data_IF_350095064390
#
_entry.id   IF_350095064390
#
_cell.length_a   1.000
_cell.length_b   1.000
_cell.length_c   1.000
_cell.angle_alpha   90.00
_cell.angle_beta   90.00
_cell.angle_gamma   90.00
#
_symmetry.space_group_name_H-M   'P 1'
#
loop_
_entity.id
_entity.type
_entity.pdbx_description
1 polymer ?
#
# COMPACT_ATOMS: atom_id res chain seq x y z
N UNK A 1 -34.85 13.66 -16.55
CA UNK A 1 -34.65 13.80 -15.12
C UNK A 1 -35.38 12.93 -15.02
N UNK A 2 -34.70 11.67 -14.22
CA UNK A 2 -35.13 10.46 -13.53
C UNK A 2 -35.41 11.05 -12.55
N UNK A 3 -36.53 10.48 -11.35
CA UNK A 3 -36.78 11.01 -10.29
C UNK A 3 -35.96 9.51 -9.26
N UNK A 4 -34.95 9.13 -9.02
CA UNK A 4 -34.35 8.62 -8.02
C UNK A 4 -34.88 8.85 -6.53
N UNK A 5 -35.50 7.39 -6.35
CA UNK A 5 -35.65 7.66 -4.60
C UNK A 5 -34.64 7.84 -3.38
N UNK A 6 -35.20 9.39 -2.76
CA UNK A 6 -34.34 9.67 -1.44
C UNK A 6 -33.45 8.79 -1.14
N UNK A 7 -34.01 7.88 -1.09
CA UNK A 7 -32.69 6.80 -0.15
C UNK A 7 -31.53 6.16 -0.94
N UNK A 8 -31.78 5.89 -2.52
CA UNK A 8 -30.88 5.76 -3.47
C UNK A 8 -30.15 7.14 -3.79
N UNK A 9 -30.42 8.04 -3.28
CA UNK A 9 -29.61 9.60 -3.56
C UNK A 9 -28.82 9.50 -2.42
N UNK A 10 -29.32 9.17 -1.12
CA UNK A 10 -28.47 8.95 0.02
C UNK A 10 -27.12 7.83 -0.04
N UNK A 11 -27.56 6.68 -0.56
CA UNK A 11 -26.61 5.80 -0.48
C UNK A 11 -25.91 6.04 -1.65
N UNK A 12 -25.54 6.63 -2.38
CA UNK A 12 -25.32 6.94 -3.82
C UNK A 12 -24.11 8.38 -3.42
N UNK A 13 -24.74 9.62 -2.37
CA UNK A 13 -24.10 10.40 -1.71
C UNK A 13 -22.64 9.65 -0.71
N UNK A 14 -23.30 8.82 -0.07
CA UNK A 14 -22.17 8.10 1.14
C UNK A 14 -21.30 7.36 0.11
N UNK A 15 -21.54 6.64 -0.88
CA UNK A 15 -20.64 5.85 -2.11
C UNK A 15 -19.49 7.01 -2.53
N UNK A 16 -20.04 8.30 -2.79
CA UNK A 16 -19.10 9.13 -4.19
C UNK A 16 -18.78 9.81 -2.23
N UNK A 17 -18.69 10.11 -1.49
CA UNK A 17 -18.08 10.79 -0.59
C UNK A 17 -16.53 11.05 -0.69
N UNK A 18 -16.64 12.22 -1.19
CA UNK A 18 -14.52 12.92 -1.29
C UNK A 18 -13.98 12.99 -0.32
N UNK A 19 -13.01 11.51 -0.44
CA UNK A 19 -12.09 11.25 0.76
C UNK A 19 -10.91 12.45 0.44
N UNK A 20 -11.03 13.14 1.82
CA UNK A 20 -9.66 13.54 2.02
C UNK A 20 -8.85 13.00 2.54
N UNK A 21 -7.32 13.20 2.49
CA UNK A 21 -6.22 12.29 2.52
C UNK A 21 -4.80 12.84 2.05
N UNK A 22 -3.83 12.09 2.15
CA UNK A 22 -2.13 12.92 2.21
C UNK A 22 -1.82 11.89 0.95
N UNK A 23 -1.08 12.64 0.30
CA UNK A 23 -0.23 11.69 -0.66
C UNK A 23 1.44 11.76 0.11
N UNK A 24 1.86 11.17 0.67
CA UNK A 24 3.22 10.81 1.26
C UNK A 24 4.44 9.90 0.45
N UNK A 25 5.71 10.82 -0.08
CA UNK A 25 6.24 10.09 -0.81
C UNK A 25 7.79 9.33 -0.48
N UNK A 26 7.54 7.86 -0.52
CA UNK A 26 8.86 7.09 0.06
C UNK A 26 9.92 7.25 -1.01
N UNK A 27 11.00 6.82 -0.29
CA UNK A 27 12.05 7.06 -1.34
C UNK A 27 12.57 5.68 -1.53
N UNK A 28 12.42 5.32 -2.98
CA UNK A 28 13.41 4.23 -2.95
C UNK A 28 14.92 3.70 -2.79
N UNK A 29 14.84 2.88 -2.12
CA UNK A 29 16.38 2.98 -1.20
C UNK A 29 17.64 1.99 -2.69
N UNK A 30 17.35 2.67 -3.59
CA UNK A 30 18.15 2.25 -5.12
C UNK A 30 18.84 3.28 -5.64
N UNK A 31 19.99 3.15 -6.21
CA UNK A 31 20.75 3.87 -7.13
C UNK A 31 20.11 4.02 -8.48
N UNK A 32 18.96 5.10 -8.80
CA UNK A 32 18.77 4.94 -10.30
C UNK A 32 19.82 5.71 -10.74
N UNK A 33 19.90 5.60 -12.39
CA UNK A 33 20.54 6.03 -13.25
C UNK A 33 19.86 6.54 -14.20
N UNK A 34 19.07 7.70 -14.49
CA UNK A 34 18.46 8.59 -15.46
C UNK A 34 19.10 9.01 -16.22
N UNK A 35 18.63 7.87 -17.46
CA UNK A 35 19.44 7.85 -18.49
C UNK A 35 18.26 8.63 -19.86
N UNK A 36 17.53 9.51 -18.98
CA UNK A 36 16.68 10.99 -19.86
C UNK A 36 15.14 9.99 -20.37
N UNK A 37 15.03 8.97 -20.31
CA UNK A 37 13.77 8.37 -20.22
C UNK A 37 12.79 7.26 -19.19
N UNK A 38 12.31 7.95 -18.61
CA UNK A 38 11.95 7.35 -17.40
C UNK A 38 10.22 7.90 -17.49
N UNK A 39 9.27 6.93 -16.51
CA UNK A 39 7.91 6.89 -16.52
C UNK A 39 7.85 7.58 -14.62
N UNK A 40 9.09 7.12 -13.70
CA UNK A 40 8.99 7.15 -12.88
C UNK A 40 8.96 9.08 -11.89
N UNK A 41 8.38 9.06 -11.32
CA UNK A 41 8.55 9.73 -9.71
C UNK A 41 9.98 10.01 -9.43
N UNK A 42 10.66 11.17 -10.11
CA UNK A 42 11.93 11.39 -9.44
C UNK A 42 11.69 12.63 -8.26
N UNK A 43 12.19 12.73 -7.58
CA UNK A 43 12.52 14.28 -6.31
C UNK A 43 13.94 15.14 -7.01
N UNK A 44 14.22 16.01 -6.63
CA UNK A 44 14.85 16.97 -6.82
C UNK A 44 16.50 16.59 -6.73
N UNK A 45 16.41 15.46 -6.01
CA UNK A 45 18.14 15.09 -6.04
C UNK A 45 18.41 13.81 -6.90
N UNK A 46 17.26 13.30 -8.12
CA UNK A 46 17.06 12.52 -8.69
C UNK A 46 16.99 11.28 -7.93
N UNK A 47 16.48 11.06 -7.12
CA UNK A 47 15.93 10.27 -6.55
C UNK A 47 14.73 9.23 -6.51
N UNK A 48 14.45 8.04 -6.92
CA UNK A 48 12.91 7.87 -7.43
C UNK A 48 12.18 7.91 -6.25
N UNK A 49 10.52 8.04 -6.21
CA UNK A 49 9.91 8.16 -5.26
C UNK A 49 8.57 7.69 -5.51
N UNK A 50 8.38 6.87 -4.62
CA UNK A 50 6.72 6.33 -4.27
C UNK A 50 5.78 7.07 -3.64
N UNK A 51 5.19 7.80 -4.28
CA UNK A 51 4.28 8.67 -3.48
C UNK A 51 2.72 7.19 -3.13
N UNK A 52 2.36 7.49 -2.26
CA UNK A 52 1.52 6.73 -1.78
C UNK A 52 0.02 7.91 -1.30
N UNK A 53 -1.29 7.68 -1.44
CA UNK A 53 -1.92 8.11 -0.95
C UNK A 53 -2.50 7.23 0.39
N UNK A 54 -2.69 8.17 1.46
CA UNK A 54 -3.53 7.56 2.54
C UNK A 54 -4.50 8.37 3.29
N UNK A 55 -5.24 8.14 3.99
CA UNK A 55 -6.27 8.69 4.57
C UNK A 55 -6.02 8.79 6.42
N UNK A 56 -4.95 8.26 6.49
CA UNK A 56 -4.64 7.85 8.03
C UNK A 56 -2.83 8.27 7.84
N UNK A 57 -2.64 9.38 8.05
CA UNK A 57 -1.08 9.55 8.25
C UNK A 57 -0.66 9.94 9.47
N UNK A 58 -1.44 9.86 10.38
CA UNK A 58 -1.09 9.46 11.97
C UNK A 58 -0.52 7.81 11.92
N UNK A 59 -1.12 7.18 10.70
CA UNK A 59 -0.30 5.66 11.30
C UNK A 59 0.91 5.28 10.49
N UNK A 60 1.95 6.91 9.86
CA UNK A 60 2.91 6.59 9.05
C UNK A 60 3.74 5.87 9.82
N UNK A 61 4.33 6.00 11.17
CA UNK A 61 5.25 5.42 11.97
C UNK A 61 4.57 3.68 12.58
N UNK A 62 3.96 3.41 12.13
CA UNK A 62 3.40 1.91 11.65
C UNK A 62 3.70 1.25 10.81
N UNK A 63 4.10 1.62 9.79
CA UNK A 63 4.44 1.39 8.09
C UNK A 63 5.18 0.15 8.38
N UNK A 64 5.10 -1.23 8.11
CA UNK A 64 6.08 -2.53 7.88
C UNK A 64 6.56 -2.51 6.64
N UNK A 65 5.87 -2.63 5.72
CA UNK A 65 6.21 -2.57 4.31
C UNK A 65 5.14 -1.71 3.09
N UNK A 66 5.76 -1.09 2.08
CA UNK A 66 4.57 -0.52 1.22
C UNK A 66 4.71 -1.79 -0.01
N UNK A 67 3.54 -1.63 -0.56
CA UNK A 67 3.31 -2.39 -2.22
C UNK A 67 2.79 -1.61 -3.19
N UNK A 68 3.01 -1.81 -4.33
CA UNK A 68 2.90 -1.33 -5.68
C UNK A 68 2.04 -2.56 -6.46
N UNK A 69 1.37 -1.90 -7.37
CA UNK A 69 0.38 -2.53 -8.50
C UNK A 69 1.53 -3.58 -9.37
N UNK A 70 1.33 -4.66 -9.93
CA UNK A 70 1.70 -5.00 -10.65
C UNK A 70 1.88 -4.42 -12.21
N UNK A 71 1.23 -3.62 -12.32
CA UNK A 71 1.42 -2.51 -13.65
C UNK A 71 1.78 -1.22 -13.04
N UNK A 72 2.59 -1.42 -12.12
CA UNK A 72 2.85 0.07 -11.90
C UNK A 72 4.49 0.22 -12.85
N UNK A 73 5.15 1.47 -13.04
CA UNK A 73 5.93 1.56 -14.04
C UNK A 73 7.13 1.28 -13.34
N UNK A 74 7.89 1.49 -12.02
CA UNK A 74 8.55 0.80 -11.15
C UNK A 74 8.82 -0.69 -11.44
N UNK A 75 8.03 -1.76 -11.70
CA UNK A 75 7.52 -2.88 -11.77
C UNK A 75 8.63 -3.30 -12.96
N UNK A 76 8.22 -2.77 -14.34
CA UNK A 76 8.96 -2.73 -15.77
C UNK A 76 10.66 -2.20 -15.47
N UNK A 77 10.68 -1.01 -14.99
CA UNK A 77 11.47 -0.14 -14.93
C UNK A 77 12.89 0.04 -14.29
N UNK A 78 12.53 -0.92 -12.90
CA UNK A 78 13.53 -1.23 -12.07
C UNK A 78 13.58 -2.58 -11.24
N UNK A 79 12.40 -3.15 -10.99
CA UNK A 79 12.10 -4.66 -9.89
C UNK A 79 12.56 -5.59 -10.97
N UNK A 80 11.72 -5.57 -11.88
CA UNK A 80 12.23 -6.65 -13.16
C UNK A 80 13.57 -6.99 -13.67
N UNK A 81 14.36 -6.01 -13.64
CA UNK A 81 15.49 -5.44 -13.76
C UNK A 81 17.04 -6.46 -12.86
N UNK A 82 16.13 -5.42 -11.85
CA UNK A 82 16.85 -6.21 -9.95
C UNK A 82 16.73 -7.58 -10.06
N UNK A 83 15.30 -8.09 -10.20
CA UNK A 83 14.96 -9.49 -9.55
C UNK A 83 13.91 -10.39 -10.96
N UNK A 84 14.50 -10.86 -12.01
CA UNK A 84 13.61 -11.11 -12.85
C UNK A 84 13.37 -12.45 -12.56
N UNK A 85 14.04 -13.15 -11.11
CA UNK A 85 13.09 -14.21 -10.98
C UNK A 85 11.69 -14.37 -10.79
N UNK A 86 11.02 -12.84 -10.50
CA UNK A 86 9.74 -13.01 -9.52
C UNK A 86 8.78 -12.48 -11.51
N UNK A 87 9.58 -12.72 -12.51
CA UNK A 87 8.63 -12.10 -13.64
C UNK A 87 7.10 -13.23 -13.90
N UNK A 88 7.72 -14.38 -13.62
CA UNK A 88 6.60 -15.41 -13.86
C UNK A 88 4.89 -14.48 -12.85
N UNK A 89 5.15 -14.34 -11.54
CA UNK A 89 4.19 -14.21 -10.39
C UNK A 89 4.21 -12.72 -11.06
N UNK A 90 4.53 -11.74 -11.35
CA UNK A 90 3.80 -11.00 -11.28
C UNK A 90 3.24 -10.61 -12.77
N UNK A 91 3.51 -11.55 -14.05
CA UNK A 91 2.93 -11.37 -15.05
C UNK A 91 1.46 -12.38 -14.92
N UNK A 92 1.38 -12.92 -13.93
CA UNK A 92 -0.07 -14.20 -13.43
C UNK A 92 -0.64 -12.96 -12.75
N UNK A 93 0.06 -12.19 -11.75
CA UNK A 93 -0.84 -11.09 -11.33
C UNK A 93 -1.81 -10.35 -12.03
N UNK A 94 -0.69 -9.97 -13.00
CA UNK A 94 -0.89 -9.29 -14.44
C UNK A 94 -2.58 -9.51 -14.90
N UNK A 95 -2.70 -10.62 -14.92
CA UNK A 95 -3.58 -11.73 -16.27
C UNK A 95 -4.75 -12.08 -15.53
N UNK A 96 -4.54 -11.54 -13.92
CA UNK A 96 -5.63 -11.67 -13.09
C UNK A 96 -7.03 -10.73 -13.58
N UNK A 97 -8.09 -11.28 -13.68
CA UNK A 97 -9.28 -10.18 -13.64
C UNK A 97 -9.07 -8.89 -12.38
N UNK A 98 -9.18 -7.51 -12.94
CA UNK A 98 -8.85 -6.91 -11.63
C UNK A 98 -10.19 -6.83 -11.01
N UNK A 99 -11.38 -6.93 -11.14
CA UNK A 99 -12.87 -7.15 -9.90
C UNK A 99 -12.35 -8.01 -8.68
N UNK A 100 -11.94 -9.49 -9.70
CA UNK A 100 -11.35 -10.69 -8.92
C UNK A 100 -10.00 -10.27 -7.55
N UNK A 101 -9.31 -9.58 -8.80
CA UNK A 101 -7.83 -9.37 -7.69
C UNK A 101 -8.42 -8.28 -6.43
N UNK A 102 -9.37 -7.52 -6.15
CA UNK A 102 -9.66 -7.13 -5.47
C UNK A 102 -11.32 -7.30 -4.27
N UNK A 103 -11.61 -8.61 -4.73
CA UNK A 103 -13.23 -8.81 -3.64
C UNK A 103 -11.92 -9.32 -2.35
N UNK A 104 -13.02 -9.41 -1.73
CA UNK A 104 -12.84 -9.29 -0.03
C UNK A 104 -12.32 -10.69 0.45
N UNK A 105 -13.11 -11.57 -0.45
CA UNK A 105 -12.81 -13.09 0.18
C UNK A 105 -11.42 -13.65 -0.96
N UNK A 106 -11.10 -12.89 -1.70
CA UNK A 106 -9.67 -13.59 -2.52
C UNK A 106 -8.42 -12.55 -1.25
N UNK A 107 -8.07 -14.04 -1.73
CA UNK A 107 -6.51 -14.40 -0.64
C UNK A 107 -5.46 -12.95 -1.48
N UNK A 108 -5.15 -12.45 -0.76
CA UNK A 108 -4.34 -11.08 -1.09
C UNK A 108 -2.72 -12.12 -1.19
N UNK A 109 -2.08 -11.90 -2.64
CA UNK A 109 -0.78 -12.41 -2.70
C UNK A 109 0.27 -11.17 -3.31
N UNK A 110 1.79 -11.55 -3.04
CA UNK A 110 2.02 -10.57 -3.42
C UNK A 110 3.49 -11.72 -3.62
N UNK A 111 4.75 -10.59 -3.76
CA UNK A 111 5.93 -10.90 -4.43
C UNK A 111 6.99 -9.88 -3.63
N UNK A 112 8.03 -10.31 -3.32
CA UNK A 112 9.24 -9.54 -2.41
C UNK A 112 9.96 -8.99 -3.85
N UNK A 113 9.60 -7.41 -3.92
CA UNK A 113 10.82 -6.82 -4.64
C UNK A 113 12.02 -7.18 -4.82
N UNK A 114 12.53 -7.34 -4.03
CA UNK A 114 14.00 -7.35 -3.55
C UNK A 114 14.47 -6.13 -3.31
N UNK A 115 13.57 -5.17 -3.12
CA UNK A 115 14.12 -3.62 -2.96
C UNK A 115 13.46 -3.19 -1.69
N UNK A 116 13.87 -1.80 -1.33
CA UNK A 116 13.23 -1.49 -0.31
C UNK A 116 12.86 0.24 -0.12
N UNK A 117 12.10 0.89 0.39
CA UNK A 117 11.81 2.43 0.72
C UNK A 117 12.18 2.91 2.10
N UNK A 118 12.37 3.97 1.55
CA UNK A 118 12.41 4.79 3.43
C UNK A 118 11.10 5.55 3.34
N UNK A 119 10.78 5.12 4.73
CA UNK A 119 9.89 5.98 5.39
C UNK A 119 10.31 7.44 5.71
N UNK A 120 9.53 7.82 5.39
CA UNK A 120 10.09 9.67 5.37
C UNK A 120 9.79 10.18 6.68
N UNK A 121 8.94 10.00 7.67
CA UNK A 121 8.69 10.09 8.82
C UNK A 121 9.84 9.68 10.09
N UNK A 122 10.34 8.40 9.64
CA UNK A 122 11.29 7.75 10.94
C UNK A 122 12.56 7.74 9.99
N UNK A 123 12.91 7.20 8.88
CA UNK A 123 13.78 6.94 7.93
C UNK A 123 14.16 5.25 7.68
N UNK A 124 13.18 4.85 8.34
CA UNK A 124 13.20 3.09 8.54
C UNK A 124 13.21 2.84 6.93
N UNK A 125 13.80 1.91 7.16
CA UNK A 125 13.75 0.95 5.67
C UNK A 125 12.91 0.02 5.30
N UNK A 126 11.95 -0.02 4.59
CA UNK A 126 10.89 -1.37 4.69
C UNK A 126 10.47 -1.54 3.27
N UNK A 127 10.54 -3.16 3.62
CA UNK A 127 10.21 -3.79 2.18
C UNK A 127 9.11 -3.37 0.94
N UNK A 128 9.79 -3.29 -0.19
CA UNK A 128 8.73 -3.29 -1.12
C UNK A 128 8.62 -4.91 -1.94
N UNK A 129 6.75 -4.43 -2.16
CA UNK A 129 6.11 -5.67 -2.38
C UNK A 129 5.47 -5.70 -3.58
N UNK A 130 5.63 -6.71 -4.77
CA UNK A 130 4.31 -6.34 -5.91
C UNK A 130 3.41 -7.17 -5.38
N UNK A 131 2.29 -6.45 -5.31
CA UNK A 131 0.84 -7.51 -4.96
C UNK A 131 -0.02 -7.48 -5.83
N UNK A 132 -1.31 -8.26 -5.86
CA UNK A 132 -1.95 -8.16 -6.52
C UNK A 132 -3.43 -7.10 -6.04
N UNK A 133 -3.63 -7.05 -4.76
CA UNK A 133 -4.71 -6.67 -4.43
C UNK A 133 -4.33 -5.07 -4.57
N UNK A 134 -3.15 -4.43 -5.32
CA UNK A 134 -3.32 -3.10 -5.72
C UNK A 134 -3.99 -2.66 -7.19
N UNK A 135 -4.21 -1.33 -7.25
CA UNK A 135 -4.74 -1.26 -8.31
C UNK A 135 -3.93 0.47 -9.02
N UNK A 136 -3.55 0.06 -10.45
CA UNK A 136 -3.02 1.31 -11.14
C UNK A 136 -4.15 2.25 -11.07
N UNK A 137 -5.04 1.78 -11.24
CA UNK A 137 -6.08 2.77 -11.44
C UNK A 137 -7.12 3.38 -10.27
N UNK A 138 -6.49 3.15 -9.10
CA UNK A 138 -7.16 3.94 -7.95
C UNK A 138 -5.57 4.68 -6.78
N UNK A 139 -5.86 5.98 -6.84
CA UNK A 139 -4.80 5.99 -6.26
C UNK A 139 -3.38 6.73 -6.84
N UNK A 140 -2.02 5.87 -6.20
CA UNK A 140 -1.12 6.68 -7.27
C UNK A 140 -0.27 4.82 -7.42
N UNK A 141 -1.47 4.04 -7.19
CA UNK A 141 -0.76 2.57 -7.75
C UNK A 141 0.38 1.98 -6.88
N UNK A 142 0.58 2.78 -5.54
CA UNK A 142 1.05 2.04 -4.80
C UNK A 142 0.43 2.50 -3.32
N UNK A 143 0.58 1.75 -1.88
CA UNK A 143 -0.14 1.48 -0.72
C UNK A 143 0.79 1.82 0.31
N UNK A 144 0.87 2.51 1.27
CA UNK A 144 1.54 1.89 2.34
C UNK A 144 1.11 1.16 3.53
N UNK A 145 1.41 0.38 4.00
CA UNK A 145 0.63 -0.64 4.58
C UNK A 145 1.44 -1.23 6.15
N UNK A 146 -0.09 -1.01 6.96
CA UNK A 146 0.18 -0.73 8.48
C UNK A 146 -0.79 -1.93 9.11
N UNK A 147 -0.12 -3.64 9.40
CA UNK A 147 -1.02 -4.07 9.49
C UNK A 147 -1.41 -4.20 10.93
N UNK A 148 -1.22 -3.95 11.38
CA UNK A 148 -1.59 -3.51 12.80
C UNK A 148 -2.85 -2.49 13.13
N UNK A 149 -3.21 -2.18 11.96
CA UNK A 149 -4.29 -0.82 11.87
C UNK A 149 -5.11 -1.79 10.45
N UNK A 150 -4.87 -2.45 9.97
CA UNK A 150 -5.88 -2.32 8.65
C UNK A 150 -5.88 -4.22 8.32
N UNK A 151 -6.99 -4.89 8.31
CA UNK A 151 -7.01 -6.14 8.53
C UNK A 151 -6.77 -6.90 7.25
N UNK A 152 -6.49 -6.03 6.13
CA UNK A 152 -6.41 -6.71 4.87
C UNK A 152 -4.27 -6.85 4.75
N UNK A 153 -4.11 -5.48 5.41
CA UNK A 153 -2.80 -5.95 5.73
C UNK A 153 -2.43 -6.41 6.94
N UNK A 154 -2.96 -6.69 7.72
CA UNK A 154 -2.35 -7.74 8.46
C UNK A 154 -2.76 -9.40 7.90
N UNK A 155 -3.56 -9.62 7.52
CA UNK A 155 -3.56 -11.15 6.66
C UNK A 155 -2.42 -11.27 5.81
N UNK A 156 -1.90 -9.83 4.95
CA UNK A 156 -0.95 -9.74 4.38
C UNK A 156 0.59 -9.99 4.75
N UNK A 157 0.77 -9.51 5.82
CA UNK A 157 1.80 -9.36 6.78
C UNK A 157 1.92 -11.03 7.13
N UNK A 158 1.00 -11.55 7.55
CA UNK A 158 0.70 -13.17 8.88
C UNK A 158 1.44 -13.98 7.26
N UNK A 159 0.68 -13.75 6.42
CA UNK A 159 1.00 -14.62 5.01
C UNK A 159 2.66 -14.88 4.72
N UNK A 160 3.06 -13.55 4.75
CA UNK A 160 4.56 -13.28 4.24
C UNK A 160 5.31 -13.17 5.53
N UNK A 161 5.07 -13.55 6.53
CA UNK A 161 5.52 -13.53 7.93
C UNK A 161 6.85 -12.06 7.79
N UNK A 162 5.59 -11.16 8.21
CA UNK A 162 6.32 -9.79 7.92
C UNK A 162 6.07 -9.00 9.18
N UNK A 163 6.70 -8.11 9.83
CA UNK A 163 6.79 -7.27 11.21
C UNK A 163 5.12 -6.80 11.41
N UNK A 164 4.81 -6.49 12.60
CA UNK A 164 3.74 -5.52 12.95
C UNK A 164 4.28 -4.59 13.86
N UNK A 165 3.78 -3.64 13.50
CA UNK A 165 3.77 -2.22 14.55
C UNK A 165 2.91 -1.60 15.03
N UNK A 166 2.91 -1.97 16.13
CA UNK A 166 1.36 -1.05 17.00
C UNK A 166 2.04 0.47 17.15
N UNK A 167 1.27 1.44 16.70
CA UNK A 167 1.88 2.99 16.51
C UNK A 167 0.68 4.08 17.29
N UNK A 168 -1.21 3.28 17.20
CA UNK A 168 -2.28 4.15 17.45
C UNK A 168 -3.04 3.05 19.19
N UNK A 169 -2.81 3.13 20.45
CA UNK A 169 -3.45 2.21 21.14
C UNK A 169 -4.71 3.31 21.42
N UNK A 170 -5.72 2.61 21.73
CA UNK A 170 -7.07 2.99 22.21
C UNK A 170 -7.17 3.53 23.36
N UNK A 171 -7.87 4.59 24.00
CA UNK A 171 -7.94 5.21 25.38
C UNK A 171 -9.00 4.58 25.96
N UNK A 172 -8.89 4.31 27.45
CA UNK A 172 -9.96 4.05 27.87
C UNK A 172 -10.89 5.03 28.77
N UNK A 173 -12.15 4.68 28.73
CA UNK A 173 -13.39 6.12 29.30
C UNK A 173 -12.33 7.20 30.30
N UNK A 174 -11.55 6.80 30.82
CA UNK A 174 -10.70 7.68 32.07
C UNK A 174 -9.48 8.31 31.10
N UNK A 175 -9.26 8.19 29.91
CA UNK A 175 -8.36 8.79 29.16
C UNK A 175 -6.85 7.89 29.26
N UNK A 176 -6.75 7.10 29.64
CA UNK A 176 -5.45 6.09 30.11
C UNK A 176 -5.24 5.14 28.67
N UNK A 177 -4.22 5.28 28.17
CA UNK A 177 -3.37 4.02 27.07
C UNK A 177 -3.96 2.68 27.63
N UNK A 178 -4.36 1.91 26.81
CA UNK A 178 -4.71 0.82 26.32
C UNK A 178 -3.61 -0.20 26.02
N UNK A 179 -2.80 -0.63 26.82
CA UNK A 179 -1.87 -1.78 26.00
C UNK A 179 -2.59 -2.67 25.06
N UNK A 180 -2.48 -2.64 23.44
CA UNK A 180 -2.93 -3.74 22.67
C UNK A 180 -1.58 -4.47 22.63
N UNK A 181 -1.48 -5.86 22.54
CA UNK A 181 -0.31 -6.66 22.17
C UNK A 181 -0.71 -7.00 21.12
N UNK A 182 -0.03 -7.53 20.10
CA UNK A 182 -0.15 -8.23 18.80
C UNK A 182 -0.91 -9.55 18.77
N UNK A 183 -0.86 -10.11 20.12
CA UNK A 183 -0.79 -11.36 20.53
C UNK A 183 -2.49 -11.49 20.70
N UNK A 184 -3.12 -10.22 21.29
CA UNK A 184 -4.86 -9.67 21.09
C UNK A 184 -5.22 -9.40 19.18
N UNK A 185 -4.48 -9.51 18.39
CA UNK A 185 -4.74 -9.06 16.76
C UNK A 185 -5.62 -10.20 16.51
N UNK A 186 -4.73 -11.41 16.85
CA UNK A 186 -4.84 -12.72 16.39
C UNK A 186 -6.40 -13.28 16.79
N UNK A 187 -7.03 -12.77 17.63
CA UNK A 187 -8.29 -13.32 18.38
C UNK A 187 -9.41 -12.53 17.92
#
# INVERSE_FOLDING_TARGET
RGHWPEQVLTMQKNWIGKSTGSEVDFILDYKFENNGHTHLKLNDKGEVVISVFTTRPDTLYGVTYATVAPEHPLVEEIILKENPSIREKVEAMRNEDKIARTAEDKEKEGVFSGLYVINPVNGEKVQLWVANYVLMDYGTGAVMAVPAHDERDFQFAKKYNLDLKIVVNPVDKNGNLEEVSVEKMEN
#
